data_IF_383627423000
#
_entry.id   IF_383627423000
#
_cell.length_a   1.000
_cell.length_b   1.000
_cell.length_c   1.000
_cell.angle_alpha   90.00
_cell.angle_beta   90.00
_cell.angle_gamma   90.00
#
_symmetry.space_group_name_H-M   'P 1'
#
loop_
_entity.id
_entity.type
_entity.pdbx_description
1 polymer ?
#
# COMPACT_ATOMS: atom_id res chain seq x y z
N UNK A 1 58.95 3.25 6.50
CA UNK A 1 57.38 2.42 6.93
C UNK A 1 56.32 3.69 6.62
N UNK A 2 55.45 3.01 5.48
CA UNK A 2 54.65 3.62 4.90
C UNK A 2 53.42 3.03 5.68
N UNK A 3 53.05 3.40 6.83
CA UNK A 3 51.77 3.40 7.84
C UNK A 3 50.74 3.16 6.54
N UNK A 4 50.17 2.23 6.30
CA UNK A 4 48.78 2.78 5.50
C UNK A 4 47.64 2.79 6.94
N UNK A 5 47.25 4.40 6.21
CA UNK A 5 46.00 5.08 6.77
C UNK A 5 44.72 4.48 6.06
N UNK A 6 44.38 3.04 6.43
CA UNK A 6 43.10 2.71 6.22
C UNK A 6 42.41 3.57 6.84
N UNK A 7 41.98 4.55 6.56
CA UNK A 7 40.48 5.32 6.75
C UNK A 7 39.42 4.33 6.45
N UNK A 8 38.82 3.41 7.18
CA UNK A 8 37.24 3.04 7.62
C UNK A 8 36.60 4.33 7.15
N UNK A 9 36.48 4.10 5.79
CA UNK A 9 34.73 5.10 6.25
C UNK A 9 34.26 4.42 6.72
N UNK A 10 33.24 4.66 8.25
CA UNK A 10 32.30 4.73 8.50
C UNK A 10 30.97 4.97 7.77
N UNK A 11 30.37 3.50 6.92
CA UNK A 11 28.96 3.47 6.20
C UNK A 11 28.23 3.90 7.08
N UNK A 12 28.20 5.17 7.31
CA UNK A 12 26.58 6.07 8.19
C UNK A 12 25.57 4.68 7.85
N UNK A 13 25.52 4.02 8.91
CA UNK A 13 23.58 3.02 8.69
C UNK A 13 22.66 4.40 8.50
N UNK A 14 22.15 3.64 7.80
CA UNK A 14 20.61 4.42 6.87
C UNK A 14 19.38 3.76 8.37
N UNK A 15 19.23 5.15 8.87
CA UNK A 15 18.10 4.26 10.10
C UNK A 15 17.24 5.49 10.11
N UNK A 16 15.72 4.97 10.40
CA UNK A 16 14.36 5.71 10.35
C UNK A 16 14.95 6.10 11.75
N UNK A 17 14.72 7.64 12.27
CA UNK A 17 14.37 8.20 13.85
C UNK A 17 12.88 8.66 13.94
N UNK A 18 12.81 8.49 14.69
CA UNK A 18 11.06 9.26 14.85
C UNK A 18 10.65 9.40 16.39
N UNK A 19 9.90 10.44 16.81
CA UNK A 19 9.28 10.66 17.94
C UNK A 19 7.61 10.22 18.03
N UNK A 20 7.08 10.74 19.16
CA UNK A 20 5.95 10.53 19.68
C UNK A 20 5.44 12.35 19.88
N UNK A 21 4.28 12.22 19.32
CA UNK A 21 3.71 13.69 19.93
C UNK A 21 2.48 13.53 19.83
N UNK A 22 2.47 13.83 21.70
CA UNK A 22 1.34 13.85 22.48
C UNK A 22 0.58 12.57 22.50
N UNK A 23 1.43 11.02 22.30
CA UNK A 23 1.27 9.38 22.36
C UNK A 23 2.14 8.98 23.60
N UNK A 24 1.96 8.72 24.09
CA UNK A 24 2.75 7.88 25.51
C UNK A 24 2.35 6.25 24.71
N UNK A 25 3.38 5.44 24.27
CA UNK A 25 4.11 4.06 23.92
C UNK A 25 5.13 3.80 24.58
N UNK A 26 5.35 2.55 25.02
CA UNK A 26 6.75 1.52 25.36
C UNK A 26 6.89 1.07 24.53
N UNK A 27 6.21 0.72 23.08
CA UNK A 27 6.75 0.42 22.13
C UNK A 27 6.25 0.63 20.67
N UNK A 28 6.63 0.31 19.68
CA UNK A 28 5.52 1.25 18.69
C UNK A 28 5.99 -0.48 17.31
N UNK A 29 4.60 -0.96 16.69
CA UNK A 29 5.02 -1.75 15.94
C UNK A 29 5.26 -1.62 14.42
N UNK A 30 6.30 -1.93 13.80
CA UNK A 30 6.44 -1.47 12.20
C UNK A 30 5.91 -3.18 11.75
N UNK A 31 5.04 -2.52 10.25
CA UNK A 31 3.97 -4.37 9.73
C UNK A 31 4.50 -3.73 8.41
N UNK A 32 5.12 -4.32 7.51
CA UNK A 32 4.99 -4.39 5.66
C UNK A 32 3.58 -4.75 5.80
N UNK A 33 3.09 -4.05 4.76
CA UNK A 33 1.71 -3.97 4.06
C UNK A 33 2.11 -5.05 2.89
N UNK A 34 0.69 -5.61 2.74
CA UNK A 34 1.09 -6.23 0.91
C UNK A 34 0.01 -5.74 0.06
N UNK A 35 -0.70 -5.12 0.91
CA UNK A 35 -2.06 -4.26 -0.03
C UNK A 35 -2.17 -3.23 0.68
N UNK A 36 -3.12 -1.87 0.01
CA UNK A 36 -4.03 -1.26 1.43
C UNK A 36 -5.44 -1.91 1.72
N UNK A 37 -5.48 -2.64 1.22
CA UNK A 37 -6.67 -3.74 2.17
C UNK A 37 -5.81 -4.66 3.00
N UNK A 38 -5.80 -4.03 4.27
CA UNK A 38 -4.98 -4.44 5.66
C UNK A 38 -5.56 -6.10 6.00
N UNK A 39 -5.80 -7.19 5.16
CA UNK A 39 -6.43 -8.25 5.17
C UNK A 39 -4.68 -9.46 5.38
N UNK A 40 -3.57 -8.61 5.28
CA UNK A 40 -2.80 -9.31 5.11
C UNK A 40 -1.29 -8.44 5.84
N UNK A 41 -1.22 -8.42 6.84
CA UNK A 41 -0.09 -7.50 7.73
C UNK A 41 1.45 -8.39 8.18
N UNK A 42 2.21 -8.04 7.93
CA UNK A 42 3.34 -8.77 8.12
C UNK A 42 4.07 -8.42 9.55
N UNK A 43 4.06 -8.61 10.41
CA UNK A 43 4.81 -8.02 11.92
C UNK A 43 6.38 -8.08 10.72
N UNK A 44 7.04 -7.06 11.22
CA UNK A 44 8.40 -7.12 10.82
C UNK A 44 9.49 -6.92 12.27
N UNK A 45 8.84 -6.20 13.06
CA UNK A 45 9.55 -5.14 14.41
C UNK A 45 8.70 -4.51 15.29
N UNK A 46 8.83 -4.95 16.59
CA UNK A 46 8.36 -4.21 17.84
C UNK A 46 10.03 -3.34 17.81
N UNK A 47 9.18 -1.91 17.98
CA UNK A 47 10.31 -1.42 18.36
C UNK A 47 10.29 -0.51 19.41
N UNK A 48 11.13 -0.56 20.35
CA UNK A 48 11.29 -0.02 21.98
C UNK A 48 11.10 1.80 21.44
N UNK A 49 10.35 2.39 22.71
CA UNK A 49 10.24 3.40 22.86
C UNK A 49 10.78 4.03 24.08
N UNK A 50 12.06 5.16 24.00
CA UNK A 50 12.74 5.75 24.89
C UNK A 50 12.46 7.09 25.01
N UNK A 51 11.61 7.59 26.09
CA UNK A 51 11.93 9.47 26.07
C UNK A 51 10.69 9.90 24.70
N UNK A 52 9.70 9.17 24.69
CA UNK A 52 9.49 9.54 23.52
C UNK A 52 9.69 9.44 22.03
N UNK A 53 11.29 8.93 21.96
CA UNK A 53 11.43 8.43 20.61
C UNK A 53 11.71 7.00 20.01
N UNK A 54 12.18 6.94 19.03
CA UNK A 54 12.42 5.28 18.66
C UNK A 54 13.37 5.48 17.57
N UNK A 55 14.10 4.56 17.18
CA UNK A 55 14.85 4.44 15.49
C UNK A 55 15.01 2.86 15.44
N UNK A 56 14.82 2.87 14.13
CA UNK A 56 15.22 1.56 13.43
C UNK A 56 15.71 1.29 12.36
N UNK A 57 17.45 0.60 12.10
CA UNK A 57 18.14 0.59 10.88
C UNK A 57 17.44 0.02 9.85
N UNK A 58 17.33 0.94 8.63
CA UNK A 58 16.81 0.83 7.17
C UNK A 58 17.39 0.23 6.16
N UNK A 59 18.88 -0.40 6.38
CA UNK A 59 19.84 -0.87 5.59
C UNK A 59 19.37 -2.58 4.63
N UNK A 60 18.56 -3.29 5.03
CA UNK A 60 18.01 -4.34 4.74
C UNK A 60 16.58 -4.41 4.51
N UNK A 61 15.86 -2.75 4.36
CA UNK A 61 14.85 -2.69 3.90
C UNK A 61 14.35 -2.84 3.02
N UNK A 62 13.06 -3.53 2.50
CA UNK A 62 12.80 -3.60 0.80
C UNK A 62 11.98 -2.28 0.73
N UNK A 63 12.40 -1.75 -0.23
CA UNK A 63 11.49 0.03 -0.47
C UNK A 63 10.04 -0.89 -0.46
N UNK A 64 9.05 -0.11 0.23
CA UNK A 64 7.43 -0.45 0.27
C UNK A 64 6.61 0.43 1.11
N UNK A 65 5.28 -0.10 1.35
CA UNK A 65 4.58 0.10 1.72
C UNK A 65 4.60 -0.35 3.19
N UNK A 66 4.79 0.40 4.15
CA UNK A 66 4.70 0.12 5.34
C UNK A 66 3.84 0.52 6.44
N UNK A 67 3.02 0.17 7.52
CA UNK A 67 2.76 0.98 8.79
C UNK A 67 3.11 0.68 9.79
N UNK A 68 2.98 2.11 10.64
CA UNK A 68 3.16 1.80 11.81
C UNK A 68 1.75 1.69 13.03
N UNK A 69 1.76 0.95 14.01
CA UNK A 69 0.72 0.69 14.72
C UNK A 69 1.08 0.97 16.24
N UNK A 70 0.48 1.06 17.44
CA UNK A 70 0.64 1.19 18.22
C UNK A 70 0.25 -0.18 19.33
N UNK A 71 -0.62 -1.34 18.50
CA UNK A 71 -1.04 -1.95 18.67
C UNK A 71 -0.40 -3.26 18.37
N UNK A 72 0.07 -4.61 19.16
CA UNK A 72 0.59 -5.87 18.61
C UNK A 72 -0.45 -6.73 18.69
N UNK A 73 -0.86 -7.01 17.22
CA UNK A 73 -1.56 -7.59 16.15
C UNK A 73 -1.74 -8.89 16.76
N UNK A 74 -2.56 -9.94 17.02
CA UNK A 74 -2.75 -11.13 17.30
C UNK A 74 -3.28 -11.81 16.33
N UNK A 75 -3.30 -13.07 16.06
CA UNK A 75 -3.31 -13.92 14.68
C UNK A 75 -4.81 -13.90 14.72
N UNK A 76 -6.04 -13.33 13.53
CA UNK A 76 -6.78 -12.84 13.13
C UNK A 76 -7.17 -11.04 13.86
N UNK A 77 -6.73 -10.79 14.16
CA UNK A 77 -7.05 -9.14 14.59
C UNK A 77 -6.64 -8.32 13.34
N UNK A 78 -7.33 -7.37 13.25
CA UNK A 78 -7.32 -6.52 12.21
C UNK A 78 -6.39 -4.88 13.10
N UNK A 79 -5.78 -4.43 12.70
CA UNK A 79 -5.26 -2.62 13.17
C UNK A 79 -6.28 -2.09 12.94
N UNK A 80 -6.48 -1.37 14.20
CA UNK A 80 -7.69 -0.18 14.17
C UNK A 80 -7.42 0.80 14.07
N UNK A 81 -5.84 0.89 14.65
CA UNK A 81 -5.24 2.44 14.66
C UNK A 81 -4.04 2.25 13.55
N UNK A 82 -3.28 2.83 12.52
CA UNK A 82 -2.14 2.56 11.80
C UNK A 82 -2.23 3.91 11.01
N UNK A 83 -0.74 4.10 11.19
CA UNK A 83 -0.31 5.09 9.92
C UNK A 83 0.83 4.63 8.85
N UNK A 84 0.15 4.74 7.81
CA UNK A 84 1.20 4.39 6.53
C UNK A 84 2.44 5.32 6.31
N UNK A 85 3.21 4.39 6.16
CA UNK A 85 4.72 5.24 5.86
C UNK A 85 5.48 4.35 4.18
N UNK A 86 5.64 4.95 3.31
CA UNK A 86 6.61 4.70 2.22
C UNK A 86 8.04 4.38 3.04
N UNK A 87 8.93 2.92 3.23
CA UNK A 87 9.93 2.88 3.95
C UNK A 87 10.84 2.48 2.37
N UNK A 88 12.08 3.22 2.59
CA UNK A 88 12.97 3.10 1.47
C UNK A 88 14.67 2.99 2.33
N UNK A 89 15.48 2.35 2.10
CA UNK A 89 16.88 1.98 2.17
C UNK A 89 17.10 3.03 2.69
N UNK A 90 16.99 4.22 3.70
CA UNK A 90 17.40 5.62 3.55
C UNK A 90 17.19 6.50 4.88
N UNK A 91 18.02 7.23 5.64
CA UNK A 91 17.54 7.68 6.20
C UNK A 91 16.37 8.71 6.18
N UNK A 92 15.42 8.93 7.57
CA UNK A 92 14.04 9.21 7.55
C UNK A 92 14.09 9.64 8.90
N UNK A 93 13.18 10.84 8.97
CA UNK A 93 12.56 11.72 9.92
C UNK A 93 11.37 11.62 10.14
N UNK A 94 10.61 11.31 11.12
CA UNK A 94 9.39 10.82 11.45
C UNK A 94 8.55 10.89 12.84
N UNK A 95 7.64 11.68 12.70
CA UNK A 95 6.73 11.89 13.61
C UNK A 95 5.66 11.35 13.88
N UNK A 96 5.13 10.50 14.65
CA UNK A 96 4.01 9.54 14.91
C UNK A 96 2.73 10.71 15.97
N UNK A 97 1.55 11.31 15.40
CA UNK A 97 0.38 12.13 16.14
C UNK A 97 -0.80 11.52 15.96
N UNK A 98 -1.77 12.16 17.03
CA UNK A 98 -3.10 11.63 16.12
C UNK A 98 -3.84 13.12 15.51
N UNK A 99 -4.37 12.65 14.43
CA UNK A 99 -5.15 13.38 13.79
C UNK A 99 -6.23 14.25 14.64
N UNK A 100 -7.49 14.97 14.10
CA UNK A 100 -8.13 15.56 14.35
C UNK A 100 -9.34 14.69 14.84
N UNK A 101 -9.26 13.81 14.81
CA UNK A 101 -10.39 12.20 14.57
C UNK A 101 -9.84 11.41 15.70
N UNK A 102 -8.46 11.68 16.33
CA UNK A 102 -7.90 11.07 17.38
C UNK A 102 -7.62 9.46 16.38
N UNK A 103 -6.95 9.40 15.15
CA UNK A 103 -6.64 8.25 14.60
C UNK A 103 -5.02 8.65 14.59
N UNK A 104 -4.14 7.38 14.69
CA UNK A 104 -2.68 7.60 14.35
C UNK A 104 -2.35 8.21 13.03
N UNK A 105 -1.24 9.36 12.91
CA UNK A 105 -1.27 9.87 11.78
C UNK A 105 0.43 9.79 11.97
N UNK A 106 1.11 9.87 10.95
CA UNK A 106 2.17 10.90 10.85
C UNK A 106 2.52 11.49 9.55
N UNK A 107 3.48 12.35 10.28
CA UNK A 107 4.21 13.13 9.14
C UNK A 107 5.89 12.60 9.26
N UNK A 108 6.26 12.28 7.99
CA UNK A 108 7.86 11.95 7.77
C UNK A 108 8.39 12.91 6.26
N UNK A 109 9.92 12.42 6.69
CA UNK A 109 10.99 13.28 5.75
C UNK A 109 11.81 12.76 5.72
N UNK A 110 12.99 13.15 4.34
CA UNK A 110 13.90 12.50 3.47
C UNK A 110 13.56 11.34 2.66
N UNK A 111 11.99 10.96 2.42
CA UNK A 111 12.02 10.33 1.21
C UNK A 111 11.25 10.64 0.46
N UNK A 112 11.66 10.73 -0.69
CA UNK A 112 10.69 11.55 -1.92
C UNK A 112 9.49 10.49 -2.10
N UNK A 113 9.92 9.16 -1.97
CA UNK A 113 8.46 8.21 -2.16
C UNK A 113 7.28 8.51 -1.23
N UNK A 114 7.93 8.37 -0.26
CA UNK A 114 6.94 9.42 0.95
C UNK A 114 6.13 10.40 0.62
N UNK A 115 6.74 11.61 0.53
CA UNK A 115 6.18 12.99 0.00
C UNK A 115 5.39 12.67 -1.24
N UNK A 116 5.59 11.70 -2.55
CA UNK A 116 4.83 11.44 -3.86
C UNK A 116 3.70 10.76 -2.69
N UNK A 117 3.81 9.90 -1.69
CA UNK A 117 2.71 9.63 -1.49
C UNK A 117 1.31 10.00 -0.51
N UNK A 118 2.12 11.21 0.12
CA UNK A 118 1.18 12.21 1.02
C UNK A 118 0.91 13.18 0.10
N UNK A 119 1.29 13.40 -0.85
CA UNK A 119 0.76 14.03 -2.39
C UNK A 119 -0.66 13.45 -3.02
N UNK A 120 -0.37 12.09 -3.02
CA UNK A 120 -1.65 11.70 -3.59
C UNK A 120 -2.17 11.11 -2.56
N UNK A 121 -2.42 10.92 -0.92
CA UNK A 121 -3.28 10.97 -0.42
C UNK A 121 -4.00 12.45 -0.43
N UNK A 122 -3.37 13.69 -0.12
CA UNK A 122 -4.17 14.84 -0.38
C UNK A 122 -4.68 15.25 -1.61
N UNK A 123 -4.44 14.88 -2.54
CA UNK A 123 -5.09 15.11 -3.92
C UNK A 123 -5.91 14.05 -3.79
N UNK A 124 -6.14 12.36 -3.68
CA UNK A 124 -7.57 11.58 -3.61
C UNK A 124 -8.83 12.30 -2.42
N UNK A 125 -8.08 12.99 -1.60
CA UNK A 125 -9.10 13.46 -0.83
C UNK A 125 -9.70 14.23 -1.34
N UNK A 126 -9.17 15.08 -1.85
CA UNK A 126 -10.12 16.74 -2.84
C UNK A 126 -11.01 15.72 -3.90
N UNK A 127 -10.02 15.20 -4.74
CA UNK A 127 -10.69 14.47 -5.65
C UNK A 127 -11.95 14.03 -5.52
N UNK A 128 -11.82 12.63 -4.04
CA UNK A 128 -13.24 11.84 -3.62
C UNK A 128 -13.77 12.63 -2.69
N UNK A 129 -13.98 13.90 -3.11
CA UNK A 129 -15.40 14.79 -2.71
C UNK A 129 -15.16 14.56 -0.84
N UNK A 130 -13.79 14.26 -0.16
CA UNK A 130 -14.51 13.73 1.08
C UNK A 130 -14.53 14.63 1.91
N UNK A 131 -14.43 15.90 2.21
CA UNK A 131 -14.67 17.17 2.87
C UNK A 131 -16.42 17.15 2.31
N UNK A 132 -17.04 17.18 1.83
CA UNK A 132 -18.27 17.39 1.56
C UNK A 132 -19.03 15.75 2.14
N UNK A 133 -18.39 14.61 1.60
CA UNK A 133 -19.41 13.07 1.79
C UNK A 133 -19.08 12.97 3.36
N UNK A 134 -17.74 13.56 3.95
CA UNK A 134 -17.48 13.48 5.52
C UNK A 134 -18.55 13.75 6.19
N UNK A 135 -19.24 15.07 5.79
CA UNK A 135 -20.34 16.12 6.50
C UNK A 135 -21.60 14.99 6.19
N UNK A 136 -21.94 14.68 4.78
CA UNK A 136 -23.28 13.69 4.25
C UNK A 136 -23.39 12.92 5.43
N UNK A 137 -22.36 11.91 5.27
CA UNK A 137 -22.18 10.59 6.23
C UNK A 137 -22.25 10.99 7.64
N UNK A 138 -21.89 11.95 8.02
CA UNK A 138 -22.30 12.12 9.23
C UNK A 138 -23.83 12.71 9.57
N UNK A 139 -24.38 13.28 8.88
CA UNK A 139 -25.44 13.53 8.71
C UNK A 139 -26.56 12.28 8.73
N UNK A 140 -25.85 11.50 7.54
CA UNK A 140 -26.80 10.23 7.43
C UNK A 140 -26.62 9.59 8.79
N UNK A 141 -25.79 8.88 9.30
CA UNK A 141 -25.36 8.46 10.60
C UNK A 141 -25.94 9.23 12.05
N UNK A 142 -26.18 10.24 12.10
CA UNK A 142 -27.22 11.22 13.12
C UNK A 142 -28.86 10.65 12.90
N UNK A 143 -29.10 10.85 11.12
CA UNK A 143 -30.82 10.49 11.12
C UNK A 143 -30.75 9.00 11.22
N UNK A 144 -29.80 8.14 10.90
CA UNK A 144 -30.14 6.60 10.98
C UNK A 144 -30.20 6.65 13.15
N UNK A 145 -29.51 6.86 14.00
CA UNK A 145 -29.44 6.88 15.49
C UNK A 145 -30.80 7.03 15.48
N UNK A 146 -31.26 8.50 14.64
CA UNK A 146 -32.93 8.78 15.11
C UNK A 146 -33.79 8.25 14.57
N UNK A 147 -33.59 7.04 13.66
CA UNK A 147 -34.68 6.18 12.91
C UNK A 147 -35.42 6.76 11.78
N UNK A 148 -34.82 7.89 11.55
CA UNK A 148 -35.30 9.57 10.45
C UNK A 148 -35.18 8.68 8.81
N UNK A 149 -36.03 7.91 8.69
CA UNK A 149 -35.68 7.30 7.47
C UNK A 149 -36.21 8.64 6.09
N UNK A 150 -36.83 9.54 6.35
CA UNK A 150 -37.29 10.29 5.12
C UNK A 150 -35.70 11.39 4.83
N UNK A 151 -35.08 11.60 6.43
CA UNK A 151 -33.61 12.30 6.16
C UNK A 151 -32.49 11.29 5.63
N UNK A 152 -32.80 10.07 6.08
CA UNK A 152 -31.40 8.93 5.33
C UNK A 152 -31.49 9.46 3.60
N UNK A 153 -33.08 9.30 3.03
CA UNK A 153 -33.25 9.04 1.95
C UNK A 153 -32.97 10.71 1.41
N UNK A 154 -33.79 11.71 1.95
CA UNK A 154 -32.58 12.69 1.12
C UNK A 154 -31.20 13.03 1.29
N UNK A 155 -30.81 12.83 2.41
CA UNK A 155 -29.32 12.59 2.65
C UNK A 155 -28.51 11.61 1.43
N UNK A 156 -29.38 10.51 0.82
CA UNK A 156 -28.85 9.63 -0.43
C UNK A 156 -29.00 9.98 -1.40
N UNK A 157 -30.00 11.00 -1.79
CA UNK A 157 -30.48 11.93 -3.30
C UNK A 157 -29.37 12.36 -3.07
N UNK A 158 -29.06 13.49 -2.24
CA UNK A 158 -27.92 14.68 -2.33
C UNK A 158 -26.38 14.43 -2.56
N UNK A 159 -25.91 13.17 -1.73
CA UNK A 159 -24.79 12.70 -1.72
C UNK A 159 -24.39 11.78 -3.03
N UNK A 160 -25.51 11.27 -3.55
CA UNK A 160 -25.03 10.62 -5.17
C UNK A 160 -24.47 11.36 -6.22
N UNK A 161 -25.00 12.37 -6.64
CA UNK A 161 -24.12 13.06 -7.64
C UNK A 161 -22.47 13.24 -7.13
N UNK A 162 -22.09 13.64 -5.67
CA UNK A 162 -21.03 13.84 -5.23
C UNK A 162 -19.85 12.45 -5.49
N UNK A 163 -20.66 11.11 -5.23
CA UNK A 163 -20.05 10.00 -4.59
C UNK A 163 -19.83 9.69 -6.51
N UNK A 164 -20.34 9.67 -6.95
CA UNK A 164 -20.42 9.44 -8.83
C UNK A 164 -19.04 10.37 -9.16
N UNK A 165 -18.85 11.84 -9.04
CA UNK A 165 -17.90 12.48 -9.55
C UNK A 165 -16.92 12.29 -8.51
N UNK A 166 -17.00 11.97 -7.00
CA UNK A 166 -15.33 11.17 -6.84
C UNK A 166 -14.83 10.04 -7.49
N UNK A 167 -15.53 8.73 -7.75
CA UNK A 167 -15.45 8.01 -7.91
C UNK A 167 -14.17 8.21 -10.06
N UNK A 168 -15.20 9.47 -10.92
CA UNK A 168 -14.84 9.22 -12.05
C UNK A 168 -13.27 10.08 -11.57
N UNK A 169 -12.96 11.16 -11.15
CA UNK A 169 -12.36 12.17 -10.89
C UNK A 169 -11.12 11.41 -9.39
N UNK A 170 -11.21 10.57 -9.07
CA UNK A 170 -10.02 10.01 -8.20
C UNK A 170 -9.51 8.55 -8.94
N UNK A 171 -10.40 8.17 -10.44
CA UNK A 171 -9.77 7.25 -11.27
C UNK A 171 -9.03 8.23 -12.46
N UNK A 172 -9.38 9.35 -12.67
CA UNK A 172 -8.88 10.09 -13.46
C UNK A 172 -7.28 10.80 -12.54
N UNK A 173 -7.60 11.19 -11.90
CA UNK A 173 -6.07 11.31 -10.58
C UNK A 173 -5.12 10.37 -10.43
N UNK A 174 -5.41 9.12 -10.60
CA UNK A 174 -4.94 7.99 -10.32
C UNK A 174 -3.96 7.56 -11.69
N UNK A 175 -5.07 7.57 -12.44
CA UNK A 175 -4.32 7.32 -14.25
C UNK A 175 -3.27 8.15 -14.54
N UNK A 176 -3.66 9.11 -14.23
CA UNK A 176 -2.84 10.37 -14.71
C UNK A 176 -1.38 10.53 -13.47
N UNK A 177 -1.48 10.06 -12.26
CA UNK A 177 -0.21 9.38 -11.73
C UNK A 177 0.30 8.14 -12.22
N UNK A 178 -0.34 7.56 -12.34
CA UNK A 178 0.31 5.87 -13.20
C UNK A 178 1.29 6.03 -14.47
N UNK A 179 0.56 7.54 -15.08
CA UNK A 179 1.43 7.76 -16.43
C UNK A 179 2.35 8.85 -16.35
N UNK A 180 2.47 9.74 -15.57
CA UNK A 180 3.59 10.61 -14.61
C UNK A 180 4.73 9.86 -14.21
N UNK A 181 4.29 8.51 -13.84
CA UNK A 181 5.90 8.13 -12.36
C UNK A 181 5.87 6.79 -13.02
N UNK A 182 5.45 6.69 -14.62
CA UNK A 182 5.65 5.07 -15.24
C UNK A 182 7.41 4.83 -15.50
N UNK A 183 7.60 3.72 -15.29
CA UNK A 183 9.09 3.48 -15.22
C UNK A 183 9.63 3.76 -13.44
N UNK A 184 8.85 4.10 -12.32
CA UNK A 184 9.60 4.59 -11.72
C UNK A 184 8.98 2.98 -10.72
N UNK A 185 9.11 2.61 -9.38
CA UNK A 185 9.14 2.25 -8.34
C UNK A 185 7.04 2.58 -7.81
N UNK A 186 7.05 3.82 -7.86
CA UNK A 186 5.70 4.50 -7.47
C UNK A 186 4.51 4.13 -8.57
N UNK A 187 5.06 4.45 -9.74
CA UNK A 187 3.82 4.08 -10.49
C UNK A 187 4.19 2.53 -11.05
N UNK A 188 5.14 1.52 -10.32
CA UNK A 188 4.76 0.24 -10.16
C UNK A 188 3.66 0.30 -9.19
N UNK A 189 3.67 0.78 -7.91
CA UNK A 189 3.26 0.13 -7.04
C UNK A 189 1.48 1.26 -7.13
N UNK A 190 1.50 2.20 -7.41
CA UNK A 190 -0.06 2.56 -8.18
C UNK A 190 -0.66 1.66 -9.51
N UNK A 191 0.15 1.26 -10.17
CA UNK A 191 -0.18 0.09 -11.12
C UNK A 191 -0.60 -1.04 -10.47
N UNK A 192 -0.35 -1.72 -9.52
CA UNK A 192 -0.39 -2.91 -8.61
C UNK A 192 -1.66 -2.26 -8.05
N UNK A 193 -1.95 -1.67 -7.16
CA UNK A 193 -2.82 -1.24 -6.23
C UNK A 193 -4.32 -1.03 -6.85
N UNK A 194 -3.96 0.31 -7.75
CA UNK A 194 -5.50 0.39 -8.44
C UNK A 194 -5.70 -0.26 -9.74
N UNK A 195 -4.58 -1.16 -10.15
CA UNK A 195 -5.18 -1.80 -11.70
C UNK A 195 -4.87 -3.09 -11.54
N UNK A 196 -3.74 -4.04 -11.33
CA UNK A 196 -3.75 -5.45 -11.20
C UNK A 196 -4.46 -6.11 -10.45
N UNK A 197 -4.68 -5.65 -9.27
CA UNK A 197 -4.74 -6.87 -8.06
C UNK A 197 -6.60 -7.22 -8.10
N UNK A 198 -7.25 -5.58 -8.60
CA UNK A 198 -8.91 -5.87 -8.80
C UNK A 198 -9.23 -6.27 -10.21
N UNK A 199 -8.54 -6.61 -11.32
CA UNK A 199 -8.44 -7.00 -12.23
C UNK A 199 -8.01 -8.73 -12.45
N UNK A 200 -8.84 -9.33 -13.63
CA UNK A 200 -8.90 -10.94 -14.00
C UNK A 200 -8.48 -10.84 -15.62
N UNK A 201 -7.00 -11.18 -15.69
CA UNK A 201 -6.74 -11.35 -17.33
C UNK A 201 -7.32 -12.37 -17.89
N UNK A 202 -8.20 -12.54 -19.11
CA UNK A 202 -8.94 -13.78 -19.52
C UNK A 202 -8.33 -13.55 -20.30
N UNK A 203 -7.27 -13.25 -21.30
CA UNK A 203 -6.34 -13.51 -22.88
C UNK A 203 -4.94 -13.41 -22.56
N UNK A 204 -4.33 -14.23 -23.14
CA UNK A 204 -2.96 -13.93 -23.17
C UNK A 204 -2.51 -12.96 -24.17
N UNK A 205 -3.28 -11.91 -24.66
CA UNK A 205 -2.88 -11.02 -25.38
C UNK A 205 -2.88 -9.84 -24.30
N UNK A 206 -3.80 -9.25 -23.13
CA UNK A 206 -4.08 -8.71 -22.25
C UNK A 206 -3.04 -9.47 -21.18
N UNK A 207 -2.43 -10.39 -20.90
CA UNK A 207 -1.53 -11.08 -19.80
C UNK A 207 0.34 -10.28 -20.89
N UNK A 208 0.18 -10.37 -21.84
CA UNK A 208 1.15 -9.88 -22.72
C UNK A 208 1.67 -8.31 -22.33
N UNK A 209 0.29 -7.45 -23.14
CA UNK A 209 0.40 -6.01 -22.64
C UNK A 209 1.08 -5.91 -21.45
N UNK A 210 0.18 -6.72 -20.43
CA UNK A 210 0.84 -5.90 -18.97
C UNK A 210 2.53 -6.80 -18.91
N UNK A 211 2.56 -7.42 -19.22
CA UNK A 211 4.39 -8.33 -18.82
C UNK A 211 5.08 -7.35 -19.87
N UNK A 212 4.74 -6.59 -21.05
CA UNK A 212 5.55 -5.74 -21.77
C UNK A 212 5.19 -4.63 -20.86
N UNK A 213 4.33 -3.90 -20.18
CA UNK A 213 3.91 -2.93 -19.25
C UNK A 213 4.73 -2.38 -18.39
N UNK A 214 4.99 -3.67 -17.61
CA UNK A 214 5.81 -3.73 -16.29
C UNK A 214 6.85 -4.09 -16.25
N UNK A 215 7.38 -4.69 -17.84
CA UNK A 215 8.90 -5.23 -17.77
C UNK A 215 9.54 -3.94 -18.45
N UNK A 216 8.94 -3.05 -18.65
CA UNK A 216 9.06 -1.32 -19.03
C UNK A 216 9.90 -0.54 -17.39
N UNK A 217 9.47 -0.75 -16.58
CA UNK A 217 10.15 -0.21 -15.65
C UNK A 217 11.68 -0.25 -15.17
N UNK A 218 12.35 0.70 -14.58
CA UNK A 218 13.73 0.72 -13.83
C UNK A 218 14.10 -0.79 -13.28
N UNK A 219 15.41 -1.10 -13.51
CA UNK A 219 15.73 -2.19 -12.48
C UNK A 219 15.36 -2.35 -11.08
N UNK A 220 15.57 -1.44 -10.59
CA UNK A 220 14.81 -1.30 -8.69
C UNK A 220 13.74 -2.03 -8.47
N UNK A 221 12.71 -1.37 -9.56
CA UNK A 221 11.30 -1.63 -9.56
C UNK A 221 10.91 -3.05 -9.83
N UNK A 222 11.64 -3.38 -10.69
CA UNK A 222 11.91 -4.75 -11.37
C UNK A 222 12.23 -6.03 -10.08
N UNK A 223 13.24 -5.22 -8.81
CA UNK A 223 13.67 -6.41 -8.10
C UNK A 223 12.25 -6.47 -7.16
N UNK A 224 11.55 -5.76 -6.81
CA UNK A 224 10.60 -5.24 -5.60
C UNK A 224 9.81 -6.85 -5.75
N UNK A 225 9.18 -6.86 -4.76
CA UNK A 225 8.62 -7.77 -3.90
C UNK A 225 7.07 -7.45 -5.04
N UNK A 226 6.79 -6.83 -5.20
CA UNK A 226 5.70 -5.90 -5.88
C UNK A 226 5.99 -6.70 -7.75
N UNK A 227 6.84 -6.60 -8.17
CA UNK A 227 7.46 -6.78 -9.14
C UNK A 227 7.08 -8.26 -9.82
N UNK A 228 7.76 -9.02 -8.42
CA UNK A 228 7.60 -10.42 -8.34
C UNK A 228 6.23 -11.10 -8.43
N UNK A 229 4.92 -10.41 -7.54
CA UNK A 229 4.24 -10.75 -7.43
C UNK A 229 3.32 -10.51 -8.17
N UNK A 230 3.54 -9.36 -9.37
CA UNK A 230 2.64 -9.32 -10.15
C UNK A 230 3.13 -10.82 -11.54
N UNK A 231 4.19 -10.98 -11.50
CA UNK A 231 4.52 -11.73 -12.73
C UNK A 231 4.14 -13.54 -11.84
N UNK A 232 3.79 -13.59 -10.62
CA UNK A 232 3.24 -14.67 -9.99
C UNK A 232 2.11 -14.88 -10.93
N UNK A 233 1.20 -13.47 -9.99
CA UNK A 233 -0.55 -13.57 -10.55
C UNK A 233 -0.52 -13.83 -11.79
N UNK A 234 0.56 -13.18 -12.71
CA UNK A 234 0.61 -13.18 -14.40
C UNK A 234 0.17 -14.92 -14.63
N UNK A 235 1.30 -15.64 -14.29
CA UNK A 235 1.64 -16.94 -14.65
C UNK A 235 0.52 -17.67 -14.29
N UNK A 236 -0.21 -17.29 -13.26
CA UNK A 236 -1.63 -17.97 -12.76
C UNK A 236 -2.48 -18.15 -13.90
N UNK A 237 -2.64 -16.52 -14.28
CA UNK A 237 -3.91 -16.28 -15.32
C UNK A 237 -3.71 -16.96 -16.65
N UNK A 238 -1.92 -16.54 -16.69
CA UNK A 238 -1.55 -17.47 -18.07
C UNK A 238 -1.90 -18.88 -18.07
N UNK A 239 -2.27 -19.78 -17.24
CA UNK A 239 -2.44 -21.59 -17.09
C UNK A 239 -4.25 -21.11 -17.24
N UNK A 240 -5.14 -20.29 -17.30
CA UNK A 240 -6.68 -20.20 -17.63
C UNK A 240 -6.67 -19.37 -18.66
N UNK A 241 -6.26 -18.51 -19.48
CA UNK A 241 -6.42 -17.74 -20.28
C UNK A 241 -6.64 -18.39 -21.27
N UNK A 242 -7.53 -17.69 -22.05
CA UNK A 242 -8.10 -17.77 -23.68
C UNK A 242 -6.72 -17.66 -24.79
N UNK A 243 -6.47 -18.93 -25.87
CA UNK A 243 -5.51 -18.34 -26.10
C UNK A 243 -4.07 -19.61 -25.50
N UNK A 244 -4.08 -20.07 -24.31
CA UNK A 244 -3.35 -20.57 -23.76
C UNK A 244 -3.31 -22.32 -24.70
N UNK A 245 -2.15 -22.83 -24.56
CA UNK A 245 -2.35 -24.55 -24.23
C UNK A 245 -3.15 -25.28 -23.16
N UNK A 246 -4.02 -25.67 -23.17
CA UNK A 246 -4.23 -26.22 -22.01
C UNK A 246 -3.59 -27.45 -21.30
N UNK A 247 -3.29 -27.31 -20.34
CA UNK A 247 -2.13 -28.04 -19.85
C UNK A 247 -2.97 -29.93 -19.49
N UNK A 248 -1.86 -30.57 -20.25
CA UNK A 248 -1.89 -32.06 -20.06
C UNK A 248 -2.55 -32.70 -19.00
N UNK A 249 -3.96 -33.01 -19.18
CA UNK A 249 -4.13 -33.55 -17.75
C UNK A 249 -3.59 -35.15 -17.90
N UNK A 250 -3.42 -35.57 -16.98
CA UNK A 250 -2.54 -36.83 -16.56
C UNK A 250 -3.48 -37.39 -15.18
N UNK A 251 -3.76 -38.78 -15.70
CA UNK A 251 -5.00 -39.45 -14.78
C UNK A 251 -4.78 -40.86 -14.71
N UNK A 252 -5.36 -41.14 -13.62
CA UNK A 252 -4.98 -42.69 -13.24
C UNK A 252 -6.44 -43.73 -13.94
N UNK A 253 -6.68 -44.04 -14.90
CA UNK A 253 -7.87 -44.71 -14.91
C UNK A 253 -8.71 -45.93 -14.07
N UNK A 254 -9.56 -46.36 -14.37
CA UNK A 254 -10.17 -47.47 -13.14
C UNK A 254 -9.56 -48.88 -12.94
N UNK A 255 -8.70 -48.74 -14.31
CA UNK A 255 -7.75 -49.83 -13.93
C UNK A 255 -6.10 -49.61 -13.61
N UNK A 256 -5.86 -48.51 -13.47
CA UNK A 256 -4.64 -47.74 -12.30
C UNK A 256 -3.75 -47.88 -14.16
N UNK A 257 -4.00 -47.62 -15.11
CA UNK A 257 -3.42 -47.06 -16.13
C UNK A 257 -3.33 -45.87 -16.48
N UNK A 258 -2.26 -44.96 -16.58
CA UNK A 258 -1.82 -43.66 -16.84
C UNK A 258 -2.51 -43.49 -18.18
N UNK A 259 -3.38 -42.39 -18.11
CA UNK A 259 -4.00 -42.21 -19.16
C UNK A 259 -3.53 -40.21 -19.32
N UNK A 260 -3.57 -39.71 -20.06
CA UNK A 260 -3.12 -37.94 -21.05
C UNK A 260 -4.27 -37.77 -21.93
#
# INVERSE_FOLDING_TARGET
GLGDVYKRQESKSVSLEGSLDGIQADSIYLYQVDNEHYGSVKLIKSIAVTDGRFAYPTDSIQAGLYCFSLQNMERGEYLQQYANLFLEPKSMQLTLGKDKYDQLSLHATGSALQEQYEALQEAKYVAGNRMVLDSLDHMFYEAREKGDREEMERIREVSSPYYESASEQTRKLINGEIAKNKGSYFGLYLYYTYRFQNHTFNTVEEIDEVRNFIGSFDEASRQSGIYVKMQEGLDKFARCATGSVAPAITGIDLKGNSVS
#
